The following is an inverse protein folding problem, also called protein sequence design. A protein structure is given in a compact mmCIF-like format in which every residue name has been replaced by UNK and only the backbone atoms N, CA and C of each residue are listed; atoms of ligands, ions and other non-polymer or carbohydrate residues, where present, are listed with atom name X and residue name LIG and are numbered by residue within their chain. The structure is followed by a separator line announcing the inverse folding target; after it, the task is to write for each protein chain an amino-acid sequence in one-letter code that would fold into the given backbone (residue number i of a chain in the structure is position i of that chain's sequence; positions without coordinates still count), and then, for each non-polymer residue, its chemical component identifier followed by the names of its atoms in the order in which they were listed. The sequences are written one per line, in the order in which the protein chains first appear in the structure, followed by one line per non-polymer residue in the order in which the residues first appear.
data_IF_403904795666
#
_entry.id   IF_403904795666
#
_cell.length_a   1.000
_cell.length_b   1.000
_cell.length_c   1.000
_cell.angle_alpha   90.00
_cell.angle_beta   90.00
_cell.angle_gamma   90.00
#
_symmetry.space_group_name_H-M   'P 1'
#
loop_
_entity.id
_entity.type
_entity.pdbx_description
1 polymer ?
#
# COMPACT_ATOMS: atom_id res chain seq x y z
N UNK A 1 -29.30 -10.92 -14.31
CA UNK A 1 -27.65 -10.16 -14.62
C UNK A 1 -26.92 -11.08 -15.54
N UNK A 2 -26.41 -9.75 -16.52
CA UNK A 2 -25.25 -10.29 -17.49
C UNK A 2 -23.78 -10.42 -16.84
N UNK A 3 -23.78 -11.39 -17.49
CA UNK A 3 -22.14 -11.82 -16.71
C UNK A 3 -21.52 -11.26 -17.60
N UNK A 4 -21.30 -10.48 -18.18
CA UNK A 4 -20.43 -9.49 -19.39
C UNK A 4 -20.05 -8.18 -18.89
N UNK A 5 -20.56 -7.81 -17.97
CA UNK A 5 -20.99 -6.40 -17.78
C UNK A 5 -20.34 -6.05 -16.17
N UNK A 6 -18.82 -5.90 -17.04
CA UNK A 6 -17.64 -5.29 -15.62
C UNK A 6 -18.20 -3.64 -14.36
N UNK A 7 -18.36 -3.63 -13.79
CA UNK A 7 -17.97 -2.94 -12.58
C UNK A 7 -17.14 -1.76 -13.05
N UNK A 8 -17.94 -0.72 -12.72
CA UNK A 8 -16.68 0.39 -12.94
C UNK A 8 -15.87 0.35 -12.11
N UNK A 9 -15.76 0.12 -11.40
CA UNK A 9 -14.70 -0.46 -10.53
C UNK A 9 -13.54 -1.27 -11.34
N UNK A 10 -14.21 -2.27 -11.64
CA UNK A 10 -13.11 -3.03 -12.31
C UNK A 10 -12.50 -2.49 -13.92
N UNK A 11 -13.38 -1.54 -14.48
CA UNK A 11 -12.69 -1.03 -15.57
C UNK A 11 -11.41 -0.28 -15.40
N UNK A 12 -12.05 1.00 -14.30
CA UNK A 12 -10.78 1.44 -13.54
C UNK A 12 -9.68 1.00 -13.45
N UNK A 13 -9.61 0.16 -12.52
CA UNK A 13 -8.58 -1.27 -12.00
C UNK A 13 -7.32 -1.60 -13.15
N UNK A 14 -8.22 -1.98 -14.53
CA UNK A 14 -7.88 -2.56 -15.51
C UNK A 14 -7.24 -1.51 -16.60
N UNK A 15 -8.18 -0.32 -16.65
CA UNK A 15 -7.54 0.95 -17.05
C UNK A 15 -6.02 1.26 -16.67
N UNK A 16 -5.46 1.04 -15.25
CA UNK A 16 -4.55 1.83 -14.65
C UNK A 16 -3.83 0.34 -14.82
N UNK A 17 -3.59 -0.34 -14.53
CA UNK A 17 -3.01 -1.43 -14.69
C UNK A 17 -2.38 -1.57 -16.51
N UNK A 18 -3.24 -1.18 -17.33
CA UNK A 18 -2.63 -0.75 -18.90
C UNK A 18 -1.69 0.19 -18.99
N UNK A 19 -2.23 1.01 -17.93
CA UNK A 19 -0.91 2.66 -17.80
C UNK A 19 -0.06 2.33 -17.46
N UNK A 20 -0.03 1.40 -16.03
CA UNK A 20 1.15 1.18 -15.53
C UNK A 20 2.69 0.25 -16.85
N UNK A 21 1.58 -0.36 -17.30
CA UNK A 21 2.50 -1.03 -18.21
C UNK A 21 2.58 -0.32 -20.02
N UNK A 22 2.40 0.46 -20.25
CA UNK A 22 2.30 1.65 -21.44
C UNK A 22 3.15 2.60 -20.85
N UNK A 23 3.58 2.65 -19.21
CA UNK A 23 5.07 3.29 -18.51
C UNK A 23 6.32 2.13 -19.03
N UNK A 24 5.74 1.08 -19.02
CA UNK A 24 7.24 0.09 -19.01
C UNK A 24 7.52 -0.40 -17.58
N UNK A 25 6.21 -0.17 -16.41
CA UNK A 25 6.41 -0.90 -15.33
C UNK A 25 5.72 -2.38 -15.27
N UNK A 26 6.75 -3.19 -15.39
CA UNK A 26 5.90 -4.82 -14.86
C UNK A 26 5.11 -4.66 -13.62
N UNK A 27 3.99 -4.54 -13.76
CA UNK A 27 3.27 -4.89 -11.94
C UNK A 27 3.32 -5.93 -11.36
N UNK A 28 3.79 -7.18 -12.13
CA UNK A 28 3.65 -8.64 -11.99
C UNK A 28 4.61 -9.32 -13.01
N UNK A 29 5.63 -9.44 -11.89
CA UNK A 29 6.00 -9.55 -10.84
C UNK A 29 6.91 -8.43 -10.29
N UNK A 30 6.21 -8.09 -9.43
CA UNK A 30 6.86 -6.54 -8.91
C UNK A 30 8.40 -6.62 -8.75
N UNK A 31 9.25 -5.56 -9.31
CA UNK A 31 10.79 -5.52 -8.58
C UNK A 31 10.85 -5.46 -7.42
N UNK A 32 11.67 -6.44 -6.90
CA UNK A 32 12.07 -6.67 -5.38
C UNK A 32 12.49 -5.12 -4.46
N UNK A 33 11.19 -4.39 -3.80
CA UNK A 33 11.64 -3.73 -3.11
C UNK A 33 12.06 -3.96 -1.49
N UNK A 34 13.12 -3.24 -1.32
CA UNK A 34 13.97 -3.45 0.12
C UNK A 34 12.77 -2.82 1.07
N UNK A 35 12.48 -3.66 2.26
CA UNK A 35 12.15 -2.81 3.45
C UNK A 35 12.84 -3.12 4.43
N UNK A 36 12.82 -1.82 5.49
CA UNK A 36 13.98 -2.50 6.33
C UNK A 36 13.45 -2.00 7.93
N UNK A 37 12.27 -1.53 7.72
CA UNK A 37 11.25 -1.28 9.72
C UNK A 37 9.76 -1.92 8.74
N UNK A 38 8.66 -2.05 9.97
CA UNK A 38 7.47 -2.91 10.08
C UNK A 38 7.25 -1.71 10.76
N UNK A 39 5.73 -1.44 10.42
CA UNK A 39 4.59 -0.42 11.06
C UNK A 39 4.57 -0.54 12.49
N UNK A 40 4.66 -1.74 13.15
CA UNK A 40 4.60 -2.15 14.23
C UNK A 40 5.92 -1.58 15.09
N UNK A 41 7.10 -1.99 14.23
CA UNK A 41 8.65 -1.62 15.08
C UNK A 41 8.58 0.23 15.00
N UNK A 42 8.14 0.86 14.27
CA UNK A 42 8.46 2.26 13.77
C UNK A 42 7.73 2.65 14.93
N UNK A 43 6.26 2.54 15.33
CA UNK A 43 5.59 2.97 16.36
C UNK A 43 6.19 2.57 17.89
N UNK A 44 6.60 1.58 17.69
CA UNK A 44 7.24 0.88 19.57
C UNK A 44 8.78 1.99 19.49
N UNK A 45 9.57 1.63 18.43
CA UNK A 45 10.97 2.36 18.71
C UNK A 45 11.26 3.96 18.53
N UNK A 46 9.76 4.76 17.97
CA UNK A 46 9.86 6.19 17.79
C UNK A 46 9.78 7.37 18.81
N UNK A 47 10.73 8.08 18.69
CA UNK A 47 11.12 8.89 20.00
C UNK A 47 11.24 10.20 19.70
N UNK A 48 10.58 11.02 19.63
CA UNK A 48 10.73 12.61 19.51
C UNK A 48 11.76 13.34 19.75
N UNK A 49 12.72 12.83 20.50
CA UNK A 49 13.97 13.61 20.79
C UNK A 49 14.99 12.74 20.01
N UNK A 50 14.86 11.99 19.25
CA UNK A 50 15.99 11.28 18.24
C UNK A 50 16.06 11.98 16.84
N UNK A 51 17.15 11.72 16.23
CA UNK A 51 17.12 12.25 15.11
C UNK A 51 16.30 11.36 13.89
N UNK A 52 15.77 11.68 13.03
CA UNK A 52 14.49 11.06 12.57
C UNK A 52 15.18 9.47 11.48
N UNK A 53 14.82 8.58 11.83
CA UNK A 53 15.37 7.42 11.37
C UNK A 53 14.80 7.26 9.84
N UNK A 54 15.66 6.90 8.73
CA UNK A 54 15.24 6.83 7.43
C UNK A 54 15.14 5.28 7.36
N UNK A 55 13.34 5.29 7.17
CA UNK A 55 12.99 4.18 6.91
C UNK A 55 12.08 3.59 5.49
N UNK A 56 12.19 2.16 5.64
CA UNK A 56 11.41 1.83 4.18
C UNK A 56 10.49 0.31 4.22
N UNK A 57 9.13 0.96 3.50
CA UNK A 57 8.56 -0.13 4.42
C UNK A 57 7.25 -0.36 3.18
N UNK A 58 6.56 -1.20 2.89
CA UNK A 58 5.63 -2.15 1.95
C UNK A 58 4.61 -2.57 2.71
N UNK A 59 3.46 -2.62 2.35
CA UNK A 59 2.28 -3.20 2.51
C UNK A 59 1.27 -2.90 1.57
N UNK A 60 -0.20 -3.49 2.32
CA UNK A 60 -1.34 -3.12 1.38
C UNK A 60 -1.86 -1.79 1.31
N UNK A 61 -2.12 -1.07 0.25
CA UNK A 61 -2.84 0.18 0.80
C UNK A 61 -4.54 -0.08 1.20
N UNK A 62 -4.67 0.69 2.13
CA UNK A 62 -5.80 0.17 2.77
C UNK A 62 -7.02 1.41 2.58
N UNK A 63 -6.64 2.52 2.84
CA UNK A 63 -7.14 3.73 2.90
C UNK A 63 -6.29 4.73 2.32
N UNK A 64 -6.86 5.83 1.38
CA UNK A 64 -6.18 6.87 0.40
C UNK A 64 -6.77 8.30 1.04
N UNK A 65 -6.43 9.33 1.38
CA UNK A 65 -7.25 10.45 1.11
C UNK A 65 -6.93 11.92 0.86
N UNK A 66 -7.24 12.16 -0.33
CA UNK A 66 -6.26 13.25 -1.28
C UNK A 66 -6.93 14.54 -0.56
N UNK A 67 -6.02 15.38 -0.23
CA UNK A 67 -5.87 16.92 0.29
C UNK A 67 -5.51 17.79 -0.80
N UNK A 68 -5.71 17.78 -2.13
CA UNK A 68 -5.03 18.64 -2.83
C UNK A 68 -3.48 18.68 -3.17
N UNK A 69 -2.69 19.02 -2.71
CA UNK A 69 -1.06 19.01 -2.45
C UNK A 69 -0.99 17.96 -1.68
N UNK A 70 -1.40 17.57 -0.39
CA UNK A 70 -1.39 16.23 0.27
C UNK A 70 -1.65 15.69 0.22
N UNK A 71 -1.15 14.12 0.77
CA UNK A 71 -1.85 12.92 0.81
C UNK A 71 -1.80 12.00 1.93
N UNK A 72 -2.47 11.28 2.48
CA UNK A 72 -2.41 10.47 3.68
C UNK A 72 -3.25 9.04 3.13
N UNK A 73 -1.96 8.14 3.47
CA UNK A 73 -2.62 6.65 2.94
C UNK A 73 -2.36 6.09 4.42
N UNK A 74 -2.78 4.91 4.36
CA UNK A 74 -2.88 4.21 5.71
C UNK A 74 -2.53 2.99 5.23
N UNK A 75 -1.01 2.81 5.43
CA UNK A 75 -0.76 0.90 4.79
C UNK A 75 -0.61 0.02 5.95
N UNK A 76 -0.71 -0.83 5.61
CA UNK A 76 -0.72 -2.40 5.90
C UNK A 76 -0.08 -3.78 6.07
N UNK A 77 1.22 -3.75 6.88
CA UNK A 77 2.25 -4.42 6.23
C UNK A 77 1.73 -5.45 6.93
N UNK A 78 2.97 -6.75 6.74
CA UNK A 78 2.81 -7.70 6.93
C UNK A 78 2.72 -8.24 9.03
N UNK A 79 3.47 -7.62 9.57
CA UNK A 79 3.43 -7.75 10.99
C UNK A 79 2.40 -7.34 11.65
N UNK A 80 1.18 -6.30 10.86
CA UNK A 80 0.63 -5.32 11.62
C UNK A 80 -1.04 -6.15 11.00
N UNK A 81 -1.30 -7.47 11.91
CA UNK A 81 -2.68 -8.11 11.72
C UNK A 81 -3.94 -7.12 11.78
N UNK A 82 -4.82 -7.65 10.60
CA UNK A 82 -6.20 -6.80 10.44
C UNK A 82 -6.89 -6.82 12.08
N UNK A 83 -6.93 -5.55 12.80
CA UNK A 83 -7.85 -5.38 13.69
C UNK A 83 -9.31 -6.43 13.98
N UNK A 84 -9.45 -7.45 14.00
CA UNK A 84 -9.89 -8.61 14.68
C UNK A 84 -9.87 -9.95 13.98
N UNK A 85 -8.05 -9.97 13.59
CA UNK A 85 -8.02 -11.07 13.25
C UNK A 85 -6.74 -11.88 13.78
N UNK A 86 -6.76 -12.60 15.27
CA UNK A 86 -6.29 -13.14 15.86
C UNK A 86 -5.15 -14.42 14.83
N UNK A 87 -4.21 -14.00 14.51
CA UNK A 87 -2.94 -15.31 14.09
C UNK A 87 -2.74 -16.22 15.16
N UNK A 88 -3.06 -17.78 15.76
CA UNK A 88 -2.61 -18.16 16.63
C UNK A 88 -1.18 -18.79 16.59
#
# INVERSE_FOLDING_TARGET
MNVLELSEQEIIRRNSLNELRAMGIEPYPAAEYVTNAFSTDIKAEFKDDEEPRKVSVAGRMMSRRVMGKASFIELQDYKRPYPGVYHP
#
